data_IF_778303786633
#
_entry.id   IF_778303786633
#
_cell.length_a   1.000
_cell.length_b   1.000
_cell.length_c   1.000
_cell.angle_alpha   90.00
_cell.angle_beta   90.00
_cell.angle_gamma   90.00
#
_symmetry.space_group_name_H-M   'P 1'
#
loop_
_entity.id
_entity.type
_entity.pdbx_description
1 polymer ?
#
# COMPACT_ATOMS: atom_id res chain seq x y z
N UNK A 1 -1.36 -3.57 35.65
CA UNK A 1 -2.56 -3.86 33.94
C UNK A 1 -1.61 -5.16 34.26
N UNK A 2 -2.68 -5.96 33.25
CA UNK A 2 -3.48 -7.47 33.16
C UNK A 2 -1.66 -7.53 31.58
N UNK A 3 -0.96 -8.85 32.46
CA UNK A 3 0.30 -9.00 31.46
C UNK A 3 0.12 -9.55 29.77
N UNK A 4 -1.30 -9.27 29.38
CA UNK A 4 -1.59 -10.02 28.48
C UNK A 4 -2.23 -8.80 27.23
N UNK A 5 -3.01 -7.51 28.06
CA UNK A 5 -3.74 -6.69 27.69
C UNK A 5 -3.06 -5.45 27.34
N UNK A 6 -2.52 -5.33 26.36
CA UNK A 6 -1.74 -3.98 26.08
C UNK A 6 -2.85 -3.04 25.78
N UNK A 7 -2.79 -1.82 26.45
CA UNK A 7 -3.65 -0.31 26.18
C UNK A 7 -2.88 0.47 24.62
N UNK A 8 -3.77 1.08 24.38
CA UNK A 8 -3.49 1.65 23.45
C UNK A 8 -1.85 2.64 23.36
N UNK A 9 -1.54 2.95 24.47
CA UNK A 9 -0.09 3.38 24.65
C UNK A 9 1.03 2.27 24.59
N UNK A 10 0.99 1.37 25.04
CA UNK A 10 1.59 0.21 25.14
C UNK A 10 1.86 -0.42 23.80
N UNK A 11 0.33 -0.38 22.81
CA UNK A 11 0.73 -1.17 21.70
C UNK A 11 1.37 0.00 20.57
N UNK A 12 1.16 1.52 20.63
CA UNK A 12 1.81 2.23 20.17
C UNK A 12 3.79 2.36 20.48
N UNK A 13 3.78 1.83 21.45
CA UNK A 13 5.78 1.19 22.02
C UNK A 13 5.82 0.00 21.53
N UNK A 14 5.10 -1.00 21.21
CA UNK A 14 5.11 -2.63 20.59
C UNK A 14 4.55 -2.34 19.10
N UNK A 15 4.18 -1.57 18.21
CA UNK A 15 3.60 -1.65 17.00
C UNK A 15 4.58 -1.69 16.32
N UNK A 16 4.78 -2.35 15.08
CA UNK A 16 5.91 -2.08 14.21
C UNK A 16 5.36 -1.07 13.49
N UNK A 17 4.19 -0.48 13.29
CA UNK A 17 3.39 0.89 12.80
C UNK A 17 3.52 0.37 11.14
N UNK A 18 4.59 -0.23 10.62
CA UNK A 18 4.80 -0.50 9.49
C UNK A 18 5.20 -2.14 9.57
N UNK A 19 5.04 -2.95 8.27
CA UNK A 19 4.67 -4.79 8.13
C UNK A 19 6.27 -5.03 8.63
N UNK A 20 6.22 -6.11 8.41
CA UNK A 20 7.43 -6.50 9.09
C UNK A 20 8.00 -7.29 8.07
N UNK A 21 9.27 -7.02 7.44
CA UNK A 21 10.03 -7.20 6.15
C UNK A 21 9.49 -8.62 5.28
N UNK A 22 9.30 -9.76 6.54
CA UNK A 22 8.66 -10.62 5.45
C UNK A 22 7.54 -10.92 5.02
N UNK A 23 6.79 -10.03 5.93
CA UNK A 23 4.87 -9.66 5.36
C UNK A 23 5.00 -8.88 3.88
N UNK A 24 5.92 -8.04 3.79
CA UNK A 24 6.22 -6.63 2.61
C UNK A 24 6.94 -8.01 1.60
N UNK A 25 7.85 -8.51 1.73
CA UNK A 25 8.32 -9.68 0.95
C UNK A 25 7.18 -11.03 0.22
N UNK A 26 6.11 -11.18 1.06
CA UNK A 26 5.11 -12.02 0.73
C UNK A 26 4.00 -10.96 0.02
N UNK A 27 3.90 -9.74 0.57
CA UNK A 27 2.16 -8.61 -0.48
C UNK A 27 3.12 -8.75 -1.59
N UNK A 28 3.96 -8.50 -2.09
CA UNK A 28 4.27 -8.13 -3.30
C UNK A 28 3.42 -7.08 -3.90
N UNK A 29 2.93 -7.17 -5.64
CA UNK A 29 1.93 -6.25 -5.79
C UNK A 29 0.95 -5.56 -4.66
N UNK A 30 0.95 -5.60 -3.84
CA UNK A 30 -0.29 -5.23 -2.86
C UNK A 30 0.41 -4.19 -1.48
N UNK A 31 2.12 -4.17 -1.96
CA UNK A 31 2.96 -3.18 -1.18
C UNK A 31 3.25 -1.79 -1.70
N UNK A 32 2.79 -1.66 -2.44
CA UNK A 32 3.24 -0.40 -3.99
C UNK A 32 2.57 0.74 -3.03
N UNK A 33 0.82 0.40 -2.49
CA UNK A 33 0.37 2.44 -2.10
C UNK A 33 1.55 3.06 -1.13
N UNK A 34 1.96 2.12 0.21
CA UNK A 34 2.86 2.55 1.38
C UNK A 34 4.22 3.15 0.91
N UNK A 35 4.75 2.55 -0.59
CA UNK A 35 6.07 2.66 -0.70
C UNK A 35 6.02 4.34 -1.60
N UNK A 36 4.77 4.54 -2.28
CA UNK A 36 4.68 5.50 -3.13
C UNK A 36 3.77 6.73 -1.62
N UNK A 37 3.40 5.70 -0.89
CA UNK A 37 3.03 7.22 0.50
C UNK A 37 4.04 8.16 0.94
N UNK A 38 4.91 7.03 1.23
CA UNK A 38 6.40 7.50 1.69
C UNK A 38 7.27 7.82 0.92
N UNK A 39 7.00 7.93 -0.09
CA UNK A 39 8.16 9.08 -1.45
C UNK A 39 7.15 9.74 -2.18
N UNK A 40 6.19 10.33 -1.98
CA UNK A 40 5.55 11.24 -2.31
C UNK A 40 5.54 12.63 -1.85
N UNK A 41 6.27 12.97 -0.76
CA UNK A 41 7.31 14.34 -0.66
C UNK A 41 7.92 14.14 -1.51
N UNK A 42 8.83 13.55 -1.46
CA UNK A 42 10.47 13.60 -2.84
C UNK A 42 9.42 13.73 -4.04
N UNK A 43 8.75 12.99 -4.54
CA UNK A 43 8.57 12.99 -5.92
C UNK A 43 7.68 14.51 -6.01
N UNK A 44 7.27 15.10 -5.22
CA UNK A 44 6.70 16.53 -5.24
C UNK A 44 7.89 17.21 -5.31
N UNK A 45 8.96 17.22 -4.29
CA UNK A 45 10.09 18.01 -4.26
C UNK A 45 10.71 17.86 -5.78
N UNK A 46 10.57 16.97 -6.27
CA UNK A 46 11.56 16.81 -7.71
C UNK A 46 10.40 17.84 -8.71
N UNK A 47 9.33 17.44 -8.83
CA UNK A 47 8.68 18.27 -9.67
C UNK A 47 8.26 19.31 -9.77
N UNK A 48 8.59 20.09 -8.25
CA UNK A 48 8.66 21.24 -7.65
C UNK A 48 9.94 22.19 -8.31
N UNK A 49 11.21 21.54 -8.21
CA UNK A 49 12.81 21.80 -8.64
C UNK A 49 13.12 21.49 -9.84
N UNK A 50 11.79 20.94 -10.63
CA UNK A 50 12.38 20.73 -12.11
C UNK A 50 11.38 21.43 -13.43
N UNK A 51 12.19 23.10 -13.26
CA UNK A 51 11.19 24.16 -13.69
C UNK A 51 11.96 24.92 -14.64
N UNK A 52 13.31 24.83 -14.64
CA UNK A 52 14.50 25.36 -15.18
C UNK A 52 14.64 25.04 -16.88
N UNK A 53 13.87 23.84 -16.88
CA UNK A 53 14.33 23.05 -18.69
C UNK A 53 12.93 22.11 -18.74
N UNK A 54 12.25 21.82 -19.57
CA UNK A 54 11.38 20.37 -19.75
C UNK A 54 12.21 19.04 -19.42
N UNK A 55 13.25 18.85 -19.40
CA UNK A 55 14.20 17.66 -19.08
C UNK A 55 14.77 17.61 -17.86
N UNK A 56 14.88 18.42 -17.02
CA UNK A 56 15.51 19.34 -15.57
C UNK A 56 15.04 18.25 -14.70
N UNK A 57 14.18 17.46 -15.07
CA UNK A 57 13.64 16.57 -14.18
C UNK A 57 14.68 15.18 -13.98
N UNK A 58 14.95 14.96 -15.29
CA UNK A 58 15.76 13.36 -15.30
C UNK A 58 17.06 13.85 -14.78
N UNK A 59 17.75 15.06 -14.29
CA UNK A 59 18.82 15.11 -13.40
C UNK A 59 18.51 14.96 -12.36
N UNK A 60 17.05 15.81 -11.63
CA UNK A 60 16.94 15.40 -10.36
C UNK A 60 15.93 14.01 -9.57
N UNK A 61 16.12 13.14 -10.36
CA UNK A 61 15.45 11.93 -10.43
C UNK A 61 17.05 10.95 -10.19
N UNK A 62 18.19 11.24 -11.19
CA UNK A 62 19.14 10.76 -11.18
C UNK A 62 20.04 10.76 -9.91
N UNK A 63 20.18 11.90 -9.44
CA UNK A 63 20.59 12.50 -8.05
C UNK A 63 20.04 11.81 -6.61
N UNK A 64 18.79 11.68 -6.77
CA UNK A 64 18.07 11.18 -5.74
C UNK A 64 18.45 9.80 -5.30
N UNK A 65 18.60 9.46 -3.93
CA UNK A 65 18.84 8.15 -3.46
C UNK A 65 17.69 7.72 -3.35
N UNK A 66 16.65 8.18 -3.09
CA UNK A 66 15.14 7.90 -2.45
C UNK A 66 14.32 7.52 -3.22
N UNK A 67 14.82 8.27 -4.55
CA UNK A 67 13.39 7.97 -5.85
C UNK A 67 14.06 7.37 -6.99
N UNK A 68 14.52 6.24 -7.13
CA UNK A 68 14.99 5.49 -8.52
C UNK A 68 13.77 5.62 -9.35
N UNK A 69 14.54 5.38 -10.79
CA UNK A 69 13.80 6.17 -11.91
C UNK A 69 12.62 5.38 -12.20
N UNK A 70 12.37 3.78 -11.76
CA UNK A 70 11.25 3.33 -11.95
C UNK A 70 10.04 3.82 -10.81
N UNK A 71 10.61 3.79 -9.90
CA UNK A 71 9.77 4.58 -8.81
C UNK A 71 8.97 5.36 -8.94
N UNK A 72 10.12 6.84 -9.86
CA UNK A 72 9.45 7.87 -10.14
C UNK A 72 8.21 8.05 -11.09
N UNK A 73 8.73 6.92 -12.09
CA UNK A 73 7.90 7.03 -13.41
C UNK A 73 6.31 5.89 -12.89
N UNK A 74 6.38 5.18 -11.79
CA UNK A 74 5.61 4.27 -11.35
C UNK A 74 4.63 5.87 -10.62
N UNK A 75 5.03 6.89 -9.59
CA UNK A 75 4.05 7.80 -9.30
C UNK A 75 3.70 8.76 -10.73
N UNK A 76 4.20 8.89 -12.00
CA UNK A 76 3.82 9.57 -12.76
C UNK A 76 2.31 8.73 -13.34
N UNK A 77 2.86 7.42 -13.70
CA UNK A 77 1.50 6.63 -14.03
C UNK A 77 0.68 6.27 -13.09
N UNK A 78 0.57 6.50 -11.66
CA UNK A 78 -0.92 6.31 -10.80
C UNK A 78 -1.16 7.61 -10.77
N UNK A 79 -0.64 8.68 -10.63
CA UNK A 79 -1.06 9.86 -10.62
C UNK A 79 -2.19 10.34 -12.15
N UNK A 80 -1.80 9.94 -13.60
CA UNK A 80 -1.97 9.60 -15.00
C UNK A 80 -3.23 8.34 -15.25
N UNK A 81 -3.21 7.83 -14.18
CA UNK A 81 -4.24 6.63 -14.21
C UNK A 81 -3.64 6.02 -15.83
N UNK A 82 -2.02 5.82 -15.46
CA UNK A 82 -1.51 4.96 -17.07
C UNK A 82 -0.70 4.22 -17.01
N UNK A 83 -1.94 3.23 -16.11
CA UNK A 83 -0.77 1.75 -15.50
C UNK A 83 -0.73 1.23 -17.08
N UNK A 84 0.42 -0.12 -17.07
CA UNK A 84 1.17 -1.11 -17.65
C UNK A 84 0.32 -1.57 -18.57
N UNK A 85 -1.13 -1.97 -18.28
CA UNK A 85 -1.97 -2.38 -19.12
C UNK A 85 -2.53 -1.54 -20.37
N UNK A 86 -2.94 0.19 -19.80
CA UNK A 86 -3.24 0.98 -20.78
C UNK A 86 -2.14 1.50 -21.88
N UNK A 87 -1.01 1.83 -20.83
CA UNK A 87 0.20 2.39 -21.75
C UNK A 87 0.55 1.15 -23.15
N UNK A 88 0.66 0.33 -22.28
CA UNK A 88 0.84 -0.90 -23.86
C UNK A 88 0.41 -1.12 -24.80
N UNK A 89 -0.99 -0.14 -24.90
CA UNK A 89 -1.89 0.17 -26.21
C UNK A 89 -1.47 1.14 -27.03
N UNK A 90 -0.84 2.13 -26.71
CA UNK A 90 0.22 2.76 -27.80
C UNK A 90 1.29 2.55 -28.64
N UNK A 91 2.28 1.29 -27.85
CA UNK A 91 3.07 1.34 -29.23
C UNK A 91 2.76 0.42 -29.96
N UNK A 92 3.44 1.01 -31.56
CA UNK A 92 4.39 1.73 -31.39
C UNK A 92 4.18 3.23 -31.70
N UNK A 93 4.16 4.17 -31.27
CA UNK A 93 3.95 5.66 -31.01
C UNK A 93 4.47 6.09 -32.32
N UNK A 94 5.33 5.41 -33.44
CA UNK A 94 4.84 6.36 -34.38
C UNK A 94 3.93 6.02 -35.69
N UNK A 95 2.74 5.77 -35.11
CA UNK A 95 1.10 5.89 -35.21
C UNK A 95 0.63 7.41 -34.56
N UNK A 96 1.41 7.98 -33.82
CA UNK A 96 1.09 9.19 -33.31
C UNK A 96 2.17 10.23 -33.77
N UNK A 97 3.64 10.49 -34.01
CA UNK A 97 3.98 11.19 -34.01
C UNK A 97 5.07 10.81 -35.39
N UNK A 98 5.30 11.39 -35.80
CA UNK A 98 6.20 11.62 -36.90
C UNK A 98 7.73 11.49 -36.73
N UNK A 99 8.53 11.31 -37.91
CA UNK A 99 10.08 11.79 -37.68
C UNK A 99 10.82 10.99 -36.33
N UNK A 100 10.14 10.15 -35.28
CA UNK A 100 10.91 9.86 -34.11
C UNK A 100 10.82 10.76 -33.26
N UNK A 101 9.99 11.90 -33.19
CA UNK A 101 10.19 13.15 -32.50
C UNK A 101 8.62 13.96 -31.77
N UNK A 102 8.85 14.11 -30.66
CA UNK A 102 7.47 14.70 -30.21
C UNK A 102 8.27 16.36 -30.01
N UNK A 103 7.39 17.24 -30.81
CA UNK A 103 7.27 18.54 -30.70
C UNK A 103 6.40 19.22 -29.97
N UNK A 104 6.39 20.03 -28.64
CA UNK A 104 5.62 20.65 -28.05
C UNK A 104 5.90 21.42 -27.38
N UNK A 105 4.71 22.17 -26.66
CA UNK A 105 5.35 23.54 -26.07
C UNK A 105 5.36 23.33 -24.46
N UNK A 106 6.20 23.88 -23.86
CA UNK A 106 6.26 24.07 -22.48
C UNK A 106 6.45 25.80 -22.31
N UNK A 107 5.86 26.28 -20.94
CA UNK A 107 5.80 27.62 -20.73
C UNK A 107 6.62 28.54 -21.60
N UNK A 108 4.75 28.34 -22.48
CA UNK A 108 5.11 28.90 -24.29
C UNK A 108 5.94 28.66 -25.22
N UNK A 109 7.22 28.52 -24.95
CA UNK A 109 8.07 27.71 -25.48
C UNK A 109 7.89 26.54 -26.54
N UNK A 110 8.40 26.17 -27.36
CA UNK A 110 8.41 25.17 -28.41
C UNK A 110 9.97 24.29 -27.74
N UNK A 111 9.51 23.15 -27.75
CA UNK A 111 10.80 21.82 -27.54
C UNK A 111 10.74 20.82 -28.23
N UNK A 112 11.60 20.16 -28.85
CA UNK A 112 11.87 18.99 -29.24
C UNK A 112 12.10 18.34 -28.66
N UNK A 113 11.32 16.48 -28.31
CA UNK A 113 12.19 15.46 -27.62
C UNK A 113 12.26 13.79 -28.60
N UNK A 114 13.55 13.74 -29.04
CA UNK A 114 13.50 12.62 -29.73
C UNK A 114 13.76 11.16 -28.98
N UNK A 115 12.52 10.33 -29.60
CA UNK A 115 12.05 8.81 -29.05
C UNK A 115 13.42 7.85 -28.90
N UNK A 116 13.86 7.45 -28.19
CA UNK A 116 15.00 6.85 -27.53
C UNK A 116 14.38 4.81 -28.42
N UNK A 117 13.44 4.57 -27.91
CA UNK A 117 13.05 3.22 -27.56
C UNK A 117 11.57 3.11 -28.20
N UNK A 118 10.71 4.01 -27.85
CA UNK A 118 9.39 3.74 -27.66
C UNK A 118 8.95 4.24 -29.57
N UNK A 119 9.25 4.89 -30.23
CA UNK A 119 8.70 4.65 -31.06
C UNK A 119 8.61 3.54 -32.10
N UNK A 120 9.31 2.94 -31.84
CA UNK A 120 8.88 1.27 -32.47
C UNK A 120 8.12 0.34 -31.54
N UNK A 121 7.31 -1.24 -32.09
CA UNK A 121 6.55 -1.55 -30.86
C UNK A 121 7.43 -2.19 -30.26
N UNK A 122 7.38 -1.57 -28.68
CA UNK A 122 7.62 -2.17 -27.58
C UNK A 122 6.73 -2.39 -26.38
N UNK A 123 7.31 -3.71 -25.59
CA UNK A 123 5.82 -3.99 -24.68
C UNK A 123 6.32 -2.81 -23.68
N UNK A 124 5.09 -2.57 -23.33
CA UNK A 124 4.78 -1.24 -21.77
C UNK A 124 4.11 -1.75 -20.73
N UNK A 125 4.47 -2.65 -20.31
CA UNK A 125 4.20 -3.53 -19.26
C UNK A 125 4.69 -3.44 -17.86
N UNK A 126 3.97 -3.47 -16.79
CA UNK A 126 4.58 -2.89 -15.29
C UNK A 126 5.77 -4.03 -15.10
N UNK A 127 5.86 -5.01 -15.33
CA UNK A 127 6.79 -5.76 -15.57
C UNK A 127 8.30 -5.46 -16.79
N UNK A 128 7.87 -5.08 -18.10
CA UNK A 128 8.82 -4.56 -18.87
C UNK A 128 9.29 -3.30 -18.20
N UNK A 129 8.50 -2.05 -17.49
CA UNK A 129 8.86 -0.95 -17.11
C UNK A 129 9.65 -1.34 -16.18
N UNK A 130 9.54 -2.12 -15.29
CA UNK A 130 10.10 -2.48 -13.74
C UNK A 130 9.37 -1.43 -12.73
N UNK A 131 7.74 -1.81 -12.74
CA UNK A 131 6.88 -0.62 -12.10
C UNK A 131 5.93 -1.94 -11.54
N UNK A 132 6.50 -3.44 -10.97
CA UNK A 132 5.88 -4.03 -10.77
C UNK A 132 6.48 -4.13 -9.10
N UNK A 133 5.51 -4.99 -7.94
CA UNK A 133 5.95 -4.28 -6.78
C UNK A 133 7.19 -5.12 -6.40
N UNK A 134 7.86 -6.19 -6.85
CA UNK A 134 9.30 -6.81 -6.60
C UNK A 134 10.10 -5.27 -7.14
N UNK A 135 10.01 -5.58 -8.63
CA UNK A 135 11.03 -4.38 -8.96
C UNK A 135 11.07 -3.28 -8.41
N UNK A 136 9.86 -2.70 -7.64
CA UNK A 136 10.00 -1.54 -7.06
C UNK A 136 11.39 -1.44 -5.78
N UNK A 137 10.44 -2.14 -5.15
CA UNK A 137 11.44 -2.55 -3.88
C UNK A 137 13.02 -2.66 -3.88
N UNK A 138 13.15 -3.42 -5.08
CA UNK A 138 15.12 -2.96 -5.60
C UNK A 138 15.26 -1.58 -6.09
N UNK A 139 14.39 -1.08 -6.64
CA UNK A 139 15.17 0.20 -7.17
C UNK A 139 15.65 -0.14 -8.37
N UNK A 140 15.65 0.82 -9.56
CA UNK A 140 15.92 0.64 -10.55
C UNK A 140 16.45 2.20 -11.58
N UNK A 141 17.37 2.36 -12.13
CA UNK A 141 18.05 4.17 -12.30
C UNK A 141 16.69 4.13 -13.41
N UNK A 142 16.62 5.06 -14.30
CA UNK A 142 16.00 5.68 -15.76
C UNK A 142 16.86 4.60 -16.73
N UNK A 143 16.15 3.99 -17.50
CA UNK A 143 16.38 3.74 -18.41
C UNK A 143 15.91 4.54 -19.86
N UNK A 144 16.24 4.16 -21.04
CA UNK A 144 15.86 5.07 -22.29
C UNK A 144 14.04 4.63 -22.72
N UNK A 145 13.92 3.60 -22.30
CA UNK A 145 12.17 3.52 -22.58
C UNK A 145 11.89 4.31 -21.30
N UNK A 146 12.10 3.78 -19.92
CA UNK A 146 11.46 4.57 -19.01
C UNK A 146 11.30 6.15 -19.31
N UNK A 147 12.63 6.78 -19.65
CA UNK A 147 12.61 8.40 -20.10
C UNK A 147 11.56 8.13 -21.60
N UNK A 148 11.73 7.80 -22.09
CA UNK A 148 10.52 8.36 -23.09
C UNK A 148 8.75 7.95 -22.58
N UNK A 149 9.11 6.98 -21.89
CA UNK A 149 7.57 7.07 -21.25
C UNK A 149 7.30 8.61 -20.61
N UNK A 150 7.97 8.89 -19.76
CA UNK A 150 8.15 9.74 -18.88
C UNK A 150 8.14 10.99 -19.52
N UNK A 151 8.64 11.25 -20.76
CA UNK A 151 8.10 12.04 -21.61
C UNK A 151 6.86 12.27 -22.06
N UNK A 152 6.55 11.17 -22.70
CA UNK A 152 5.71 11.29 -23.24
C UNK A 152 4.36 11.73 -21.90
N UNK A 153 4.61 11.45 -21.09
CA UNK A 153 3.61 11.03 -19.63
C UNK A 153 3.43 12.97 -19.29
N UNK A 154 4.55 13.48 -19.20
CA UNK A 154 4.88 14.96 -19.11
C UNK A 154 4.27 15.73 -20.03
N UNK A 155 4.71 15.59 -21.22
CA UNK A 155 4.10 16.52 -22.75
C UNK A 155 3.29 15.93 -23.98
N UNK A 156 2.82 14.63 -23.74
CA UNK A 156 1.78 14.26 -24.88
C UNK A 156 0.95 14.91 -25.14
N UNK A 157 0.64 15.46 -24.13
CA UNK A 157 -1.02 16.65 -24.51
C UNK A 157 -0.63 17.77 -24.96
N UNK A 158 0.76 18.36 -24.34
CA UNK A 158 1.08 19.45 -25.09
C UNK A 158 2.07 19.46 -26.50
N UNK A 159 1.99 17.97 -27.38
CA UNK A 159 2.47 17.50 -28.77
C UNK A 159 1.79 18.17 -29.59
N UNK A 160 2.35 18.92 -30.02
CA UNK A 160 2.16 19.42 -31.68
C UNK A 160 1.51 18.47 -33.11
N UNK A 161 0.71 18.36 -33.47
CA UNK A 161 -0.04 18.30 -35.08
C UNK A 161 -0.40 17.05 -34.07
N UNK A 162 -0.80 16.43 -33.44
CA UNK A 162 -0.85 15.06 -32.79
C UNK A 162 -2.23 14.50 -32.70
N UNK A 163 -3.15 13.37 -32.66
CA UNK A 163 -4.29 12.65 -32.59
C UNK A 163 -3.62 11.61 -31.59
N UNK A 164 -3.76 11.82 -30.45
CA UNK A 164 -3.01 11.00 -29.00
C UNK A 164 -4.48 10.72 -28.32
N UNK A 165 -4.84 9.21 -28.37
CA UNK A 165 -6.06 8.83 -27.69
C UNK A 165 -5.78 9.28 -25.99
N UNK A 166 -6.87 10.33 -25.48
CA UNK A 166 -6.93 10.24 -23.62
C UNK A 166 -5.65 11.28 -23.42
N UNK A 167 -5.79 12.21 -24.39
CA UNK A 167 -4.45 12.86 -24.38
C UNK A 167 -4.10 13.76 -22.61
N UNK A 168 -5.43 13.77 -22.46
CA UNK A 168 -5.49 14.52 -21.04
C UNK A 168 -4.63 13.88 -19.97
N UNK A 169 -4.46 12.88 -20.19
CA UNK A 169 -3.60 11.75 -19.04
C UNK A 169 -1.99 12.08 -19.14
N UNK A 170 -1.63 12.58 -20.57
CA UNK A 170 -0.23 13.00 -20.60
C UNK A 170 0.06 14.34 -20.85
N UNK A 171 -0.83 15.29 -19.89
CA UNK A 171 -0.34 16.63 -19.38
C UNK A 171 0.24 17.25 -18.09
N UNK A 172 1.36 16.22 -17.69
CA UNK A 172 1.92 16.42 -16.00
C UNK A 172 2.64 17.55 -16.35
N UNK A 173 3.70 17.46 -17.12
CA UNK A 173 4.78 18.40 -17.37
C UNK A 173 4.06 19.84 -17.13
N UNK A 174 2.88 20.32 -17.64
CA UNK A 174 2.47 21.76 -17.17
C UNK A 174 1.81 22.00 -15.52
N UNK A 175 2.22 21.00 -14.81
CA UNK A 175 2.75 21.12 -13.44
C UNK A 175 3.84 21.41 -12.89
N UNK A 176 4.80 21.26 -13.60
CA UNK A 176 5.96 21.13 -13.41
C UNK A 176 6.39 23.26 -13.03
N UNK A 177 7.15 22.93 -11.63
CA UNK A 177 7.34 24.65 -10.74
C UNK A 177 6.28 25.25 -10.46
N UNK A 178 5.10 24.13 -10.09
CA UNK A 178 3.99 24.82 -9.82
C UNK A 178 3.57 24.21 -8.04
N UNK A 179 4.03 24.53 -6.98
CA UNK A 179 4.28 23.69 -5.83
C UNK A 179 2.94 23.73 -5.56
N UNK A 180 2.03 24.79 -5.74
CA UNK A 180 0.46 24.54 -4.83
C UNK A 180 -0.56 23.60 -5.32
N UNK A 181 -0.35 23.74 -7.08
CA UNK A 181 -0.86 22.64 -7.80
C UNK A 181 -0.78 21.52 -8.02
N UNK A 182 0.91 20.84 -7.96
CA UNK A 182 1.38 19.72 -7.58
C UNK A 182 1.26 18.97 -6.38
N UNK A 183 0.97 19.96 -5.21
CA UNK A 183 0.95 19.64 -3.82
C UNK A 183 -1.02 18.74 -4.13
N UNK A 184 -1.63 19.84 -4.66
CA UNK A 184 -3.20 19.61 -4.74
C UNK A 184 -3.46 18.31 -5.63
N UNK A 185 -2.97 18.07 -6.73
CA UNK A 185 -3.43 17.45 -7.57
C UNK A 185 -2.73 16.01 -7.03
N UNK A 186 -1.62 15.86 -6.67
CA UNK A 186 -0.87 14.85 -5.71
C UNK A 186 -2.07 14.24 -4.91
N UNK A 187 -2.11 15.11 -3.64
CA UNK A 187 -2.60 14.76 -2.83
C UNK A 187 -4.69 14.17 -3.65
N UNK A 188 -5.36 14.67 -4.26
CA UNK A 188 -6.28 14.58 -4.59
C UNK A 188 -6.32 13.24 -5.52
N UNK A 189 -5.19 12.59 -6.41
CA UNK A 189 -5.21 11.66 -6.97
C UNK A 189 -4.64 10.68 -6.10
N UNK A 190 -3.86 10.48 -5.25
CA UNK A 190 -3.33 9.72 -4.18
C UNK A 190 -4.99 9.11 -3.34
N UNK A 191 -5.90 9.96 -3.17
CA UNK A 191 -7.29 9.58 -2.19
C UNK A 191 -7.96 9.11 -3.27
N UNK A 192 -7.53 9.19 -4.85
CA UNK A 192 -8.67 8.31 -5.94
C UNK A 192 -8.02 6.82 -6.11
N UNK A 193 -6.64 6.82 -5.69
CA UNK A 193 -6.29 5.69 -5.77
C UNK A 193 -6.42 4.49 -4.67
N UNK A 194 -6.59 5.14 -3.55
CA UNK A 194 -6.84 4.64 -2.16
C UNK A 194 -7.85 4.42 -1.93
N UNK A 195 -8.83 4.49 -2.88
CA UNK A 195 -10.41 4.50 -2.85
C UNK A 195 -10.80 3.09 -4.22
N UNK A 196 -9.86 3.00 -4.66
CA UNK A 196 -9.81 2.26 -5.98
C UNK A 196 -8.56 0.80 -5.77
N UNK A 197 -7.88 0.92 -4.97
CA UNK A 197 -6.49 -0.32 -4.26
C UNK A 197 -7.86 -1.11 -3.17
N UNK A 198 -8.77 0.26 -2.45
CA UNK A 198 -8.99 -0.42 -0.80
C UNK A 198 -10.09 -1.54 -1.07
N UNK A 199 -10.95 -2.19 -2.06
CA UNK A 199 -11.68 -3.16 -2.17
C UNK A 199 -11.07 -4.60 -1.70
N UNK A 200 -9.97 -4.82 -3.12
CA UNK A 200 -9.73 -5.94 -3.62
C UNK A 200 -8.51 -6.25 -2.85
N UNK A 201 -7.43 -5.41 -2.09
CA UNK A 201 -6.45 -5.23 -1.46
C UNK A 201 -6.55 -5.48 -0.18
N UNK A 202 -7.53 -4.61 0.57
CA UNK A 202 -7.90 -5.23 1.90
C UNK A 202 -8.15 -6.80 2.23
N UNK A 203 -8.58 -7.43 1.45
CA UNK A 203 -9.05 -8.72 1.43
C UNK A 203 -7.65 -9.41 1.41
N UNK A 204 -7.32 -9.27 0.20
CA UNK A 204 -5.83 -10.34 0.19
C UNK A 204 -4.53 -9.86 1.65
N UNK A 205 -4.65 -9.02 1.78
CA UNK A 205 -3.70 -8.16 2.70
C UNK A 205 -4.64 -8.84 4.04
N UNK A 206 -5.48 -8.63 4.20
CA UNK A 206 -6.14 -9.51 5.24
C UNK A 206 -5.71 -10.88 5.23
N UNK A 207 -5.96 -11.69 4.58
CA UNK A 207 -5.67 -13.09 4.42
C UNK A 207 -3.88 -13.36 4.11
N UNK A 208 -2.77 -12.59 4.38
CA UNK A 208 -1.57 -12.84 4.61
C UNK A 208 -1.04 -12.27 6.19
N UNK A 209 -2.02 -11.36 6.77
CA UNK A 209 -1.69 -11.30 8.18
C UNK A 209 -2.72 -12.51 8.80
N UNK A 210 -3.48 -12.87 8.59
CA UNK A 210 -3.76 -14.32 9.25
C UNK A 210 -3.51 -14.99 8.78
N UNK A 211 -2.35 -15.36 7.91
CA UNK A 211 -1.47 -16.80 7.86
C UNK A 211 -0.49 -16.38 8.65
N UNK A 212 0.14 -15.03 8.77
CA UNK A 212 1.60 -14.41 9.59
C UNK A 212 1.17 -15.01 11.22
N UNK A 213 0.09 -14.69 11.52
CA UNK A 213 -0.30 -15.15 12.91
C UNK A 213 -0.87 -16.60 12.97
N UNK A 214 -1.03 -16.90 12.02
CA UNK A 214 -1.41 -18.49 12.36
C UNK A 214 0.22 -19.47 11.99
N UNK A 215 0.56 -18.94 11.04
CA UNK A 215 2.10 -19.69 11.31
C UNK A 215 3.35 -19.26 12.78
N UNK A 216 3.30 -17.84 13.32
CA UNK A 216 3.82 -17.91 14.59
C UNK A 216 2.88 -18.74 15.58
N UNK A 217 2.00 -18.90 15.88
CA UNK A 217 1.04 -19.41 16.52
C UNK A 217 1.26 -21.22 16.61
N UNK A 218 1.16 -21.87 15.36
CA UNK A 218 1.91 -23.11 14.90
C UNK A 218 3.44 -23.33 15.59
N UNK A 219 3.79 -22.47 15.40
CA UNK A 219 5.57 -22.51 15.80
C UNK A 219 5.67 -22.49 17.67
N UNK A 220 4.41 -22.19 17.91
CA UNK A 220 4.37 -21.76 19.35
C UNK A 220 3.26 -22.56 20.29
N UNK A 221 2.86 -22.76 19.67
CA UNK A 221 1.68 -23.86 20.29
C UNK A 221 1.71 -25.36 20.06
N UNK A 222 1.51 -25.95 20.70
CA UNK A 222 1.55 -27.78 20.60
C UNK A 222 0.45 -28.38 19.85
N UNK A 223 0.85 -29.10 19.23
CA UNK A 223 -0.43 -29.97 18.34
C UNK A 223 -1.44 -30.61 18.90
N UNK A 224 -1.22 -30.30 19.71
CA UNK A 224 -2.98 -30.62 20.85
C UNK A 224 -3.94 -29.50 20.20
N UNK A 225 -3.41 -28.38 20.11
CA UNK A 225 -3.82 -27.23 19.67
C UNK A 225 -4.73 -27.27 18.46
N UNK A 226 -5.99 -26.61 18.13
CA UNK A 226 -6.30 -26.60 16.63
C UNK A 226 -6.49 -25.27 16.00
N UNK A 227 -6.28 -24.75 15.09
CA UNK A 227 -5.93 -23.28 14.55
C UNK A 227 -7.04 -23.55 13.63
N UNK A 228 -7.70 -22.63 13.41
CA UNK A 228 -8.64 -22.69 12.21
C UNK A 228 -8.77 -21.20 11.84
N UNK A 229 -9.41 -21.15 10.18
CA UNK A 229 -9.66 -19.56 9.24
C UNK A 229 -10.86 -19.55 9.86
N UNK A 230 -11.85 -18.62 9.90
CA UNK A 230 -12.79 -17.82 9.49
C UNK A 230 -14.05 -18.65 10.34
N UNK A 231 -13.62 -19.27 11.10
CA UNK A 231 -14.57 -20.51 12.29
C UNK A 231 -15.46 -19.30 13.14
N UNK A 232 -16.60 -19.92 13.56
CA UNK A 232 -18.01 -19.57 14.12
C UNK A 232 -17.77 -19.79 15.42
N UNK A 233 -17.94 -19.13 16.81
CA UNK A 233 -18.02 -19.59 17.93
C UNK A 233 -19.35 -18.46 18.05
N UNK A 234 -20.30 -19.04 18.69
CA UNK A 234 -21.73 -18.08 19.08
C UNK A 234 -22.27 -17.66 18.09
N UNK A 235 -22.32 -18.02 16.73
CA UNK A 235 -22.71 -17.10 15.69
C UNK A 235 -22.53 -16.08 15.38
N UNK A 236 -20.82 -16.04 15.66
CA UNK A 236 -19.80 -15.36 15.18
C UNK A 236 -18.78 -16.01 14.43
N UNK A 237 -18.14 -15.40 13.53
CA UNK A 237 -17.16 -15.38 12.68
C UNK A 237 -16.20 -14.34 12.59
N UNK A 238 -15.03 -15.02 13.29
CA UNK A 238 -13.70 -14.93 13.77
C UNK A 238 -12.79 -14.91 12.37
N UNK A 239 -11.74 -13.94 12.43
CA UNK A 239 -10.67 -14.20 11.61
C UNK A 239 -9.75 -15.67 11.67
N UNK A 240 -9.76 -16.08 13.13
CA UNK A 240 -8.83 -17.07 13.74
C UNK A 240 -9.70 -17.45 14.61
N UNK A 241 -9.21 -19.09 14.66
CA UNK A 241 -9.68 -19.33 15.76
C UNK A 241 -8.95 -20.55 15.56
N UNK A 242 -8.86 -20.90 17.80
CA UNK A 242 -8.04 -21.40 18.09
C UNK A 242 -8.77 -22.37 19.39
N UNK A 243 -8.73 -24.02 18.75
CA UNK A 243 -9.18 -24.67 20.01
C UNK A 243 -8.08 -24.97 20.76
N UNK A 244 -8.23 -25.18 22.26
CA UNK A 244 -7.62 -26.18 22.79
C UNK A 244 -7.77 -27.55 23.30
N UNK A 245 -7.28 -27.94 23.76
CA UNK A 245 -7.53 -29.38 24.05
C UNK A 245 -8.71 -29.27 24.90
N UNK A 246 -9.07 -28.76 26.06
CA UNK A 246 -10.07 -28.56 26.94
C UNK A 246 -11.48 -28.15 26.47
N UNK A 247 -11.63 -27.59 25.51
CA UNK A 247 -12.45 -27.00 24.54
C UNK A 247 -13.11 -25.61 24.59
N UNK A 248 -11.75 -25.17 25.27
CA UNK A 248 -11.83 -23.71 25.51
C UNK A 248 -11.73 -23.18 23.95
N UNK A 249 -12.04 -21.88 23.88
CA UNK A 249 -11.92 -21.41 22.40
C UNK A 249 -11.64 -20.02 22.24
N UNK A 250 -10.29 -19.43 21.20
CA UNK A 250 -10.22 -18.27 21.45
C UNK A 250 -10.76 -17.79 20.05
N UNK A 251 -11.23 -16.25 20.08
CA UNK A 251 -11.51 -15.86 18.98
C UNK A 251 -10.64 -14.61 19.01
N UNK A 252 -9.86 -14.43 17.59
CA UNK A 252 -8.88 -13.62 17.70
C UNK A 252 -9.23 -12.82 16.07
N UNK A 253 -9.15 -11.52 16.12
CA UNK A 253 -9.87 -10.51 15.13
C UNK A 253 -8.75 -10.06 15.08
N UNK A 254 -7.94 -9.87 13.76
CA UNK A 254 -7.28 -8.80 13.30
C UNK A 254 -7.50 -7.57 12.83
N UNK A 255 -6.76 -6.66 13.26
CA UNK A 255 -6.61 -5.40 12.52
C UNK A 255 -5.63 -4.58 12.48
N UNK A 256 -4.90 -3.72 10.70
CA UNK A 256 -3.49 -3.64 10.02
C UNK A 256 -4.13 -2.20 9.37
N UNK A 257 -2.80 -1.81 9.06
CA UNK A 257 -2.64 -0.36 8.21
C UNK A 257 -3.66 -0.12 7.47
N UNK A 258 -4.34 -1.18 6.53
CA UNK A 258 -5.46 -0.63 5.52
C UNK A 258 -6.75 -1.43 6.04
N UNK A 259 -6.47 -1.35 7.21
CA UNK A 259 -8.42 -1.88 7.84
C UNK A 259 -8.71 -0.83 7.71
N UNK A 260 -9.75 -0.54 6.96
CA UNK A 260 -10.96 0.66 6.61
C UNK A 260 -11.72 1.16 8.17
N UNK A 261 -11.82 2.52 8.14
CA UNK A 261 -12.52 3.09 9.04
C UNK A 261 -14.06 2.59 9.60
N UNK A 262 -14.56 1.93 8.86
CA UNK A 262 -15.71 1.45 8.94
C UNK A 262 -15.67 -0.09 9.49
N UNK A 263 -14.77 -0.80 8.93
CA UNK A 263 -14.15 -1.87 9.38
C UNK A 263 -13.88 -1.93 11.26
N UNK A 264 -12.60 -1.31 11.84
CA UNK A 264 -12.29 -0.77 12.89
C UNK A 264 -13.41 -0.63 13.55
N UNK A 265 -14.49 0.86 13.58
CA UNK A 265 -15.25 1.08 13.92
C UNK A 265 -16.61 0.54 14.85
N UNK A 266 -16.55 -0.91 13.67
CA UNK A 266 -17.44 -1.85 13.13
C UNK A 266 -17.09 -2.84 14.51
N UNK A 267 -15.97 -3.04 14.77
CA UNK A 267 -14.87 -3.89 15.69
C UNK A 267 -14.94 -3.49 16.93
N UNK A 268 -14.97 -2.22 17.37
CA UNK A 268 -15.41 -1.70 18.47
C UNK A 268 -16.40 -1.38 18.80
N UNK A 269 -17.69 -1.33 18.27
CA UNK A 269 -18.95 -1.21 18.38
C UNK A 269 -19.78 -2.76 18.99
N UNK A 270 -18.78 -3.52 18.43
CA UNK A 270 -18.89 -4.86 18.73
C UNK A 270 -18.32 -5.69 19.45
N UNK A 271 -17.22 -5.08 20.23
CA UNK A 271 -16.20 -5.70 21.15
C UNK A 271 -16.69 -5.86 22.47
N UNK A 272 -17.78 -4.88 23.56
CA UNK A 272 -18.15 -5.63 24.57
C UNK A 272 -19.56 -6.91 24.31
N UNK A 273 -20.49 -6.81 23.35
CA UNK A 273 -20.65 -7.77 23.37
C UNK A 273 -20.77 -8.84 22.91
N UNK A 274 -19.33 -9.35 21.86
CA UNK A 274 -18.49 -10.39 22.05
C UNK A 274 -18.03 -10.88 23.47
N UNK A 275 -17.41 -10.01 23.66
CA UNK A 275 -16.33 -10.21 25.19
C UNK A 275 -17.62 -10.73 26.16
N UNK A 276 -18.69 -10.58 26.05
CA UNK A 276 -19.98 -11.00 27.35
C UNK A 276 -20.43 -12.20 26.59
N UNK A 277 -20.53 -12.78 25.21
CA UNK A 277 -20.95 -13.54 24.60
C UNK A 277 -20.10 -14.81 25.07
N UNK A 278 -18.57 -14.47 24.69
CA UNK A 278 -17.72 -15.78 24.42
C UNK A 278 -17.32 -16.13 25.87
N UNK A 279 -17.00 -14.86 27.28
CA UNK A 279 -17.62 -15.28 28.30
C UNK A 279 -18.40 -16.52 28.96
N UNK A 280 -19.35 -15.92 28.43
CA UNK A 280 -21.04 -16.56 28.76
C UNK A 280 -20.85 -18.28 28.29
N UNK A 281 -20.01 -18.58 27.27
CA UNK A 281 -19.55 -19.84 26.87
C UNK A 281 -18.72 -20.18 27.07
N UNK A 282 -17.21 -19.45 28.43
CA UNK A 282 -16.69 -19.80 28.46
C UNK A 282 -15.11 -20.11 27.61
N UNK A 283 -15.40 -18.98 26.95
CA UNK A 283 -14.29 -18.91 25.97
C UNK A 283 -14.11 -16.97 25.78
N UNK A 284 -12.46 -17.34 25.23
CA UNK A 284 -11.78 -15.78 24.99
C UNK A 284 -12.01 -15.42 23.78
N UNK A 285 -11.92 -13.65 23.83
CA UNK A 285 -11.65 -13.08 22.90
C UNK A 285 -10.28 -12.38 23.01
N UNK A 286 -9.30 -12.57 21.77
CA UNK A 286 -8.20 -11.55 21.34
C UNK A 286 -8.05 -10.75 20.31
N UNK A 287 -7.44 -9.64 20.49
CA UNK A 287 -7.13 -8.88 19.37
C UNK A 287 -5.61 -9.10 18.81
N UNK A 288 -5.10 -8.79 17.52
CA UNK A 288 -3.87 -8.25 16.88
C UNK A 288 -4.26 -7.21 16.00
N UNK A 289 -3.19 -5.96 16.69
CA UNK A 289 -3.96 -4.67 16.13
C UNK A 289 -2.38 -4.39 16.07
N UNK A 290 -2.31 -3.91 14.84
CA UNK A 290 -0.83 -2.36 14.82
C UNK A 290 -1.77 -1.50 13.46
N UNK A 291 -0.57 -0.55 12.76
CA UNK A 291 -0.87 0.11 11.66
C UNK A 291 -0.56 1.33 12.38
N UNK A 292 -0.26 2.36 11.67
CA UNK A 292 -0.06 3.41 12.21
C UNK A 292 -1.57 4.15 12.17
N UNK A 293 -2.20 3.80 11.32
CA UNK A 293 -4.04 4.51 10.82
C UNK A 293 -4.80 3.76 12.07
N UNK A 294 -4.35 2.58 12.58
CA UNK A 294 -5.36 2.42 13.85
C UNK A 294 -4.55 2.93 15.15
N UNK A 295 -3.43 2.90 15.04
CA UNK A 295 -2.75 3.51 16.61
C UNK A 295 -2.65 4.70 16.83
N UNK A 296 -2.66 5.75 15.53
CA UNK A 296 -2.26 7.17 15.65
C UNK A 296 -3.34 7.84 15.75
N UNK A 297 -4.50 7.33 14.87
CA UNK A 297 -5.81 8.20 14.01
C UNK A 297 -6.91 7.75 14.54
N UNK A 298 -6.90 6.24 15.05
CA UNK A 298 -8.26 5.68 15.61
C UNK A 298 -8.28 5.75 17.19
N UNK A 299 -7.73 6.08 17.87
CA UNK A 299 -7.29 6.04 19.23
C UNK A 299 -8.69 5.68 20.17
N UNK A 300 -9.76 6.13 19.99
CA UNK A 300 -11.29 6.00 20.64
C UNK A 300 -11.63 3.89 20.19
N UNK A 301 -11.68 3.75 18.82
CA UNK A 301 -12.10 2.85 18.37
C UNK A 301 -11.17 1.44 19.40
N UNK A 302 -9.83 1.53 19.19
CA UNK A 302 -8.70 0.89 19.26
C UNK A 302 -8.91 0.65 21.16
N UNK A 303 -9.42 2.11 21.53
CA UNK A 303 -9.14 1.85 23.49
C UNK A 303 -10.04 0.91 23.49
N UNK A 304 -11.35 1.56 23.15
CA UNK A 304 -12.38 0.36 22.98
C UNK A 304 -12.73 -1.14 22.94
N UNK A 305 -11.64 -1.56 21.98
CA UNK A 305 -11.23 -2.64 21.50
C UNK A 305 -10.09 -2.90 22.71
N UNK A 306 -9.67 -2.55 23.38
CA UNK A 306 -8.24 -3.39 23.87
C UNK A 306 -9.06 -2.94 25.30
N UNK A 307 -10.59 -2.38 25.51
CA UNK A 307 -11.01 -2.32 26.82
C UNK A 307 -12.04 -3.77 27.03
N UNK A 308 -11.93 -4.65 25.84
CA UNK A 308 -13.30 -5.42 26.06
C UNK A 308 -12.56 -7.21 25.31
N UNK A 309 -11.06 -6.63 25.54
CA UNK A 309 -10.61 -8.35 24.79
C UNK A 309 -9.83 -8.67 26.07
N UNK A 310 -9.51 -9.75 25.92
CA UNK A 310 -8.71 -10.84 27.11
C UNK A 310 -7.41 -10.47 27.27
N UNK A 311 -6.87 -10.57 25.67
CA UNK A 311 -5.52 -10.68 24.96
C UNK A 311 -5.43 -9.40 23.94
N UNK A 312 -5.04 -8.44 23.72
CA UNK A 312 -4.20 -7.73 22.92
C UNK A 312 -2.97 -7.40 22.57
N UNK A 313 -2.47 -7.40 21.46
CA UNK A 313 -1.24 -7.74 21.29
C UNK A 313 -0.71 -6.76 19.88
N UNK A 314 0.33 -6.18 19.57
CA UNK A 314 0.87 -6.19 18.07
C UNK A 314 0.98 -7.24 17.04
N UNK A 315 1.75 -6.62 15.82
CA UNK A 315 1.96 -7.63 14.59
C UNK A 315 3.47 -8.28 14.63
N UNK A 316 4.10 -8.08 16.01
CA UNK A 316 5.24 -8.19 16.10
C UNK A 316 5.39 -10.06 16.46
N UNK A 317 6.06 -10.40 16.00
CA UNK A 317 6.22 -12.05 16.19
C UNK A 317 6.60 -12.29 17.76
N UNK A 318 7.36 -11.56 18.61
CA UNK A 318 7.31 -11.02 20.21
C UNK A 318 5.67 -11.27 20.71
N UNK A 319 5.01 -10.29 19.67
CA UNK A 319 3.84 -9.60 20.54
C UNK A 319 2.60 -11.35 19.88
N UNK A 320 3.13 -11.91 19.18
CA UNK A 320 2.02 -12.69 18.78
C UNK A 320 2.22 -14.27 19.89
N UNK A 321 3.49 -14.51 19.91
CA UNK A 321 4.46 -15.55 21.10
C UNK A 321 3.94 -15.01 22.47
N UNK A 322 3.89 -13.96 22.65
CA UNK A 322 2.79 -13.24 24.11
C UNK A 322 1.56 -14.20 23.82
N UNK A 323 0.59 -13.64 22.79
CA UNK A 323 -0.58 -13.95 22.81
C UNK A 323 -0.87 -15.99 22.90
N UNK A 324 0.14 -16.43 22.26
CA UNK A 324 0.15 -18.19 22.09
C UNK A 324 0.62 -18.32 23.81
N UNK A 325 1.36 -17.70 24.46
CA UNK A 325 1.17 -18.05 25.83
C UNK A 325 0.38 -17.48 26.67
N UNK A 326 -0.64 -16.11 26.16
CA UNK A 326 -1.66 -16.19 27.08
C UNK A 326 -3.02 -17.25 26.77
N UNK A 327 -2.80 -17.75 25.82
CA UNK A 327 -3.76 -18.94 25.03
C UNK A 327 -3.29 -20.18 25.66
N UNK A 328 -1.96 -20.54 25.99
CA UNK A 328 -1.59 -21.30 26.99
C UNK A 328 -1.84 -21.80 28.46
N UNK A 329 -1.73 -20.67 29.31
CA UNK A 329 -2.11 -20.24 30.61
C UNK A 329 -3.01 -20.45 30.73
N UNK A 330 -4.59 -20.32 29.77
CA UNK A 330 -6.00 -20.21 29.88
C UNK A 330 -6.68 -21.26 29.08
N UNK A 331 -5.66 -22.08 29.01
CA UNK A 331 -6.44 -23.59 28.24
C UNK A 331 -6.39 -24.78 29.59
#
# INVERSE_FOLDING_TARGET
>A
MSKYKRSLVELREKAVLNWPEELLDQAGEASVLPLLLKTQDKFISILTLADSEPESWQKLVNLSLDMPGNLFLKHLMVLSDLGGESLNKYPPISKYFENNQMDYIWKTKDYSYQFKVIFKKVPLTNSSLKVDGKSLLKGFPLNDKMTDVVMLILYGATALNINLPDSEKFMMGSLLGKPDEIKKFVSQSYIRVSRQISGATSTKLGGLVEKFVIRVLKEELPNTFEITKSKEIEGKTFDIVVSSPNNQLFGIEASFQYTTNSTIERKSREAENLAKLLHNAGHFICYVIDGAGNINIRKNAVSTICLYSDCTVAFSKEEIQLLAKFIRENS
#
